data_IF_277439105324
#
_entry.id   IF_277439105324
#
_cell.length_a   1.000
_cell.length_b   1.000
_cell.length_c   1.000
_cell.angle_alpha   90.00
_cell.angle_beta   90.00
_cell.angle_gamma   90.00
#
_symmetry.space_group_name_H-M   'P 1'
#
loop_
_entity.id
_entity.type
_entity.pdbx_description
1 polymer ?
#
# COMPACT_ATOMS: atom_id res chain seq x y z
N UNK A 1 25.27 19.77 -4.25
CA UNK A 1 24.01 19.23 -3.29
C UNK A 1 23.79 17.91 -3.34
N UNK A 2 23.46 17.41 -2.43
CA UNK A 2 23.15 15.60 -2.71
C UNK A 2 22.17 15.45 -3.26
N UNK A 3 21.80 14.67 -4.13
CA UNK A 3 20.23 14.11 -4.72
C UNK A 3 19.35 13.97 -3.99
N UNK A 4 17.94 14.69 -3.95
CA UNK A 4 17.14 14.47 -3.45
C UNK A 4 16.33 13.00 -3.85
N UNK A 5 15.95 12.05 -2.49
CA UNK A 5 15.63 10.59 -2.69
C UNK A 5 14.71 10.67 -2.54
N UNK A 6 14.38 10.18 -3.35
CA UNK A 6 12.88 10.05 -3.92
C UNK A 6 12.27 8.39 -4.05
N UNK A 7 11.22 8.21 -2.99
CA UNK A 7 10.29 6.94 -2.86
C UNK A 7 8.77 7.16 -3.03
N UNK A 8 8.11 6.12 -3.90
CA UNK A 8 6.41 6.20 -4.05
C UNK A 8 6.34 4.68 -3.40
N UNK A 9 5.28 5.00 -2.80
CA UNK A 9 3.80 4.01 -2.36
C UNK A 9 2.89 4.14 -3.70
N UNK A 10 2.93 2.81 -4.22
CA UNK A 10 1.66 2.02 -5.28
C UNK A 10 0.42 1.40 -4.61
N UNK A 11 -0.57 2.28 -4.02
CA UNK A 11 -1.38 1.24 -3.56
C UNK A 11 -2.53 1.54 -4.93
N UNK A 12 -3.58 0.70 -3.98
CA UNK A 12 -4.96 0.79 -4.71
C UNK A 12 -5.88 1.38 -4.30
N UNK A 13 -6.07 2.07 -2.87
CA UNK A 13 -7.31 2.19 -2.13
C UNK A 13 -6.84 4.06 -1.35
N UNK A 14 -7.46 4.97 -0.89
CA UNK A 14 -7.65 5.64 0.12
C UNK A 14 -7.16 5.25 1.52
N UNK A 15 -6.44 4.63 2.17
CA UNK A 15 -6.06 3.85 3.50
C UNK A 15 -4.71 2.73 3.50
N UNK A 16 -4.61 2.21 2.53
CA UNK A 16 -3.72 1.25 1.73
C UNK A 16 -2.13 2.09 2.38
N UNK A 17 -1.83 3.42 2.42
CA UNK A 17 -0.97 3.85 3.36
C UNK A 17 -0.97 3.69 4.46
N UNK A 18 -2.02 3.86 5.12
CA UNK A 18 -1.78 4.14 6.21
C UNK A 18 -2.22 2.51 6.96
N UNK A 19 -2.74 1.77 6.53
CA UNK A 19 -3.22 0.41 7.15
C UNK A 19 -1.78 -0.73 6.53
N UNK A 20 -0.89 -0.39 5.65
CA UNK A 20 0.15 -1.12 4.83
C UNK A 20 1.78 -0.78 5.62
N UNK A 21 2.05 0.16 5.42
CA UNK A 21 3.50 0.97 5.17
C UNK A 21 3.46 1.99 5.96
N UNK A 22 2.91 2.36 6.39
CA UNK A 22 2.66 4.26 7.29
C UNK A 22 3.55 4.77 8.09
N UNK A 23 4.45 3.67 9.09
CA UNK A 23 5.24 4.03 9.81
C UNK A 23 6.39 4.47 8.85
N UNK A 24 6.62 3.90 8.21
CA UNK A 24 7.58 3.72 7.26
C UNK A 24 7.85 4.80 6.14
N UNK A 25 6.51 5.23 6.34
CA UNK A 25 6.69 6.40 4.84
C UNK A 25 6.78 7.47 6.12
N UNK A 26 6.13 7.89 6.89
CA UNK A 26 6.70 8.94 7.87
C UNK A 26 7.82 9.06 8.44
N UNK A 27 9.07 7.83 8.58
CA UNK A 27 10.07 7.69 9.07
C UNK A 27 10.76 8.46 8.02
N UNK A 28 10.89 7.60 6.28
CA UNK A 28 11.62 8.54 5.35
C UNK A 28 11.32 10.18 4.92
N UNK A 29 10.26 10.15 5.00
CA UNK A 29 9.76 11.31 4.82
C UNK A 29 9.76 12.35 5.98
N UNK A 30 9.99 12.22 7.06
CA UNK A 30 10.60 13.17 8.47
C UNK A 30 12.26 12.79 8.00
N UNK A 31 12.87 11.74 7.94
CA UNK A 31 14.05 11.96 7.34
C UNK A 31 14.66 12.81 5.70
N UNK A 32 13.78 13.51 5.69
CA UNK A 32 14.33 14.92 4.38
C UNK A 32 13.79 13.69 2.86
N UNK A 33 13.51 12.49 2.76
CA UNK A 33 12.71 11.70 1.90
C UNK A 33 11.60 12.39 0.86
N UNK A 34 11.54 12.65 -0.44
CA UNK A 34 10.35 13.32 -0.97
C UNK A 34 9.87 11.83 -0.92
N UNK A 35 8.41 11.35 -0.30
CA UNK A 35 7.55 10.74 -0.12
C UNK A 35 6.39 10.41 -1.18
N UNK A 36 5.92 9.74 -2.01
CA UNK A 36 4.94 10.25 -2.80
C UNK A 36 3.73 8.98 -2.57
N UNK A 37 2.64 8.98 -2.69
CA UNK A 37 1.67 8.31 -2.79
C UNK A 37 0.94 8.01 -3.93
N UNK A 38 0.63 7.15 -5.17
CA UNK A 38 0.04 6.53 -5.99
C UNK A 38 -1.04 5.98 -6.10
N UNK A 39 -2.48 6.23 -5.92
CA UNK A 39 -3.50 5.79 -5.71
C UNK A 39 -4.49 5.22 -6.56
N UNK A 40 -4.72 3.97 -6.77
CA UNK A 40 -4.82 3.50 -8.09
C UNK A 40 -6.43 3.94 -8.50
N UNK A 41 -7.57 3.73 -7.16
CA UNK A 41 -8.70 4.23 -7.54
C UNK A 41 -9.20 5.30 -6.13
N UNK A 42 -10.39 5.45 -6.17
CA UNK A 42 -11.24 6.83 -5.13
C UNK A 42 -11.50 5.68 -4.02
N UNK A 43 -11.60 4.15 -3.64
CA UNK A 43 -11.83 3.48 -3.33
C UNK A 43 -14.46 3.27 -3.23
N UNK A 44 -14.34 3.90 -4.10
CA UNK A 44 -15.73 4.36 -4.77
C UNK A 44 -16.74 2.83 -4.18
N UNK A 45 -16.15 1.64 -3.87
CA UNK A 45 -16.94 0.94 -3.63
C UNK A 45 -17.05 -0.12 -2.08
N UNK A 46 -16.40 1.32 -1.16
CA UNK A 46 -16.16 0.81 0.16
C UNK A 46 -17.37 1.26 0.76
N UNK A 47 -17.66 0.22 2.09
CA UNK A 47 -19.21 0.61 2.82
C UNK A 47 -18.40 1.58 3.69
N UNK A 48 -19.39 2.85 3.75
CA UNK A 48 -19.33 3.78 4.35
C UNK A 48 -20.81 4.10 5.35
N UNK A 49 -20.98 4.45 6.32
CA UNK A 49 -21.96 5.21 7.49
C UNK A 49 -22.61 6.17 6.41
N UNK A 50 -24.19 6.51 6.53
CA UNK A 50 -24.74 7.82 5.36
C UNK A 50 -24.22 9.00 6.58
N UNK A 51 -23.75 9.09 7.89
CA UNK A 51 -23.39 10.30 8.71
C UNK A 51 -22.20 10.78 8.09
N UNK A 52 -20.94 10.09 7.44
CA UNK A 52 -19.75 10.48 7.00
C UNK A 52 -19.92 11.53 5.43
N UNK A 53 -20.93 10.57 4.45
CA UNK A 53 -21.27 10.70 3.66
C UNK A 53 -22.07 12.93 3.67
N UNK A 54 -22.08 13.51 4.63
CA UNK A 54 -22.71 14.40 4.83
C UNK A 54 -21.45 15.89 4.22
N UNK A 55 -21.85 16.26 3.15
CA UNK A 55 -20.99 17.84 2.71
C UNK A 55 -19.83 16.63 1.55
N UNK A 56 -20.46 15.34 1.21
CA UNK A 56 -19.44 15.05 0.28
C UNK A 56 -20.46 14.52 -0.68
N UNK A 57 -20.22 14.44 -1.90
CA UNK A 57 -21.10 14.06 -3.62
C UNK A 57 -20.84 12.47 -3.32
N UNK A 58 -19.78 11.90 -3.44
CA UNK A 58 -19.28 10.70 -3.45
C UNK A 58 -18.86 9.92 -2.56
N UNK A 59 -18.70 8.38 -2.15
CA UNK A 59 -17.80 7.67 -1.38
C UNK A 59 -16.20 8.36 -1.84
N UNK A 60 -15.68 8.33 -2.90
CA UNK A 60 -14.44 9.09 -3.68
C UNK A 60 -14.66 9.78 -3.20
N UNK A 61 -15.31 11.14 -3.17
CA UNK A 61 -14.59 12.18 -2.70
C UNK A 61 -14.23 12.01 -1.12
N UNK A 62 -15.08 11.64 -0.47
CA UNK A 62 -15.04 11.25 0.75
C UNK A 62 -13.60 10.83 0.94
N UNK A 63 -13.45 9.38 1.02
CA UNK A 63 -12.16 8.63 1.16
C UNK A 63 -11.44 9.79 0.28
N UNK A 64 -11.01 10.18 -0.70
CA UNK A 64 -10.34 11.09 -0.68
C UNK A 64 -9.58 12.46 -0.24
N UNK A 65 -10.69 12.95 0.54
CA UNK A 65 -10.27 14.27 1.13
C UNK A 65 -9.38 13.30 2.56
N UNK A 66 -10.04 12.17 3.14
CA UNK A 66 -9.30 11.14 4.15
C UNK A 66 -7.92 11.23 3.86
N UNK A 67 -7.36 10.46 2.68
CA UNK A 67 -6.23 10.22 2.41
C UNK A 67 -5.66 11.77 2.55
N UNK A 68 -5.99 12.51 1.36
CA UNK A 68 -5.41 13.82 1.57
C UNK A 68 -4.65 14.13 3.19
N UNK A 69 -5.81 14.19 4.06
CA UNK A 69 -5.48 14.56 5.22
C UNK A 69 -4.09 13.43 6.04
N UNK A 70 -4.56 11.76 5.91
CA UNK A 70 -3.95 11.26 6.41
C UNK A 70 -2.16 11.77 5.35
N UNK A 71 -2.15 11.74 4.16
CA UNK A 71 -0.81 11.98 3.34
C UNK A 71 -0.23 13.41 4.23
N UNK A 72 -1.02 14.66 4.44
CA UNK A 72 -0.50 15.65 5.34
C UNK A 72 0.09 15.40 6.57
N UNK A 73 -0.48 14.66 7.18
CA UNK A 73 -0.27 13.99 8.53
C UNK A 73 0.94 13.48 8.62
N UNK A 74 1.17 12.25 7.67
CA UNK A 74 2.45 11.68 7.06
C UNK A 74 3.75 12.52 6.70
N UNK A 75 3.35 13.52 6.36
CA UNK A 75 4.75 14.22 5.82
C UNK A 75 5.00 14.20 4.07
N UNK A 76 4.13 13.60 3.67
CA UNK A 76 3.92 13.01 1.91
C UNK A 76 4.05 13.96 1.03
N UNK A 77 5.07 14.32 -0.11
CA UNK A 77 4.90 15.13 -0.96
C UNK A 77 3.85 15.31 -1.56
N UNK A 78 3.53 14.47 -1.82
CA UNK A 78 1.93 14.36 -2.92
C UNK A 78 1.15 12.89 -3.17
N UNK A 79 0.16 13.58 -3.60
CA UNK A 79 -0.89 11.83 -3.82
C UNK A 79 -1.00 12.34 -5.03
N UNK A 80 -1.25 10.95 -5.99
CA UNK A 80 -1.84 10.75 -7.36
C UNK A 80 -2.62 9.99 -7.58
N UNK A 81 -3.68 9.88 -8.19
CA UNK A 81 -4.84 9.43 -8.85
C UNK A 81 -4.31 8.57 -10.17
N UNK A 82 -4.38 7.32 -10.33
CA UNK A 82 -4.27 6.36 -11.30
C UNK A 82 -5.35 6.34 -12.43
N UNK A 83 -6.89 6.81 -12.19
CA UNK A 83 -7.82 6.97 -13.13
C UNK A 83 -8.75 5.71 -13.11
N UNK A 84 -8.79 4.99 -11.98
CA UNK A 84 -9.45 4.00 -12.08
C UNK A 84 -10.33 3.52 -10.89
N UNK A 85 -11.59 3.19 -11.17
CA UNK A 85 -12.87 2.83 -10.26
C UNK A 85 -12.71 1.60 -9.63
N UNK A 86 -12.93 1.53 -8.18
CA UNK A 86 -12.40 0.85 -7.33
C UNK A 86 -13.72 -0.46 -7.72
N UNK A 87 -12.56 -1.75 -7.67
CA UNK A 87 -13.59 -3.09 -8.56
C UNK A 87 -14.50 -3.94 -7.34
N UNK A 88 -14.24 -3.01 -6.00
CA UNK A 88 -15.10 -3.78 -5.22
C UNK A 88 -14.06 -5.71 -4.73
N UNK A 89 -14.92 -6.30 -3.92
CA UNK A 89 -14.74 -7.31 -3.74
C UNK A 89 -14.87 -8.43 -4.72
N UNK A 90 -14.30 -9.52 -4.89
CA UNK A 90 -14.16 -10.64 -5.67
C UNK A 90 -15.39 -11.10 -6.30
N UNK A 91 -16.51 -11.11 -7.02
CA UNK A 91 -17.71 -11.37 -7.32
C UNK A 91 -18.94 -10.52 -6.71
N UNK A 92 -18.33 -9.25 -6.32
CA UNK A 92 -19.66 -8.08 -6.19
C UNK A 92 -19.58 -7.66 -7.59
N UNK A 93 -21.12 -6.68 -7.61
CA UNK A 93 -21.35 -5.78 -8.90
C UNK A 93 -20.45 -4.84 -9.12
N UNK A 94 -19.82 -3.96 -8.36
CA UNK A 94 -18.70 -3.47 -8.73
C UNK A 94 -17.75 -4.00 -9.85
N UNK A 95 -17.61 -5.07 -9.61
CA UNK A 95 -16.68 -5.97 -11.06
C UNK A 95 -17.18 -5.88 -12.52
N UNK A 96 -18.47 -5.24 -12.33
CA UNK A 96 -18.88 -5.15 -13.81
C UNK A 96 -18.50 -3.42 -14.44
N UNK A 97 -18.43 -2.71 -13.74
CA UNK A 97 -17.80 -1.53 -14.14
C UNK A 97 -16.81 -1.67 -15.20
N UNK A 98 -16.98 -1.05 -16.25
CA UNK A 98 -16.05 -1.31 -17.68
C UNK A 98 -14.70 -0.22 -17.05
N UNK A 99 -14.82 0.30 -16.41
CA UNK A 99 -13.57 1.38 -15.41
C UNK A 99 -13.34 0.83 -14.34
N UNK A 100 -13.58 -0.32 -13.34
CA UNK A 100 -13.41 -1.14 -12.38
C UNK A 100 -11.83 -1.66 -13.07
N UNK A 101 -10.98 -1.41 -11.79
CA UNK A 101 -9.23 -1.31 -12.10
C UNK A 101 -9.14 -3.53 -12.99
N UNK A 102 -10.18 -4.02 -11.82
CA UNK A 102 -10.04 -5.74 -12.42
C UNK A 102 -10.11 -5.22 -13.88
N UNK A 103 -10.79 -4.54 -14.57
CA UNK A 103 -11.22 -5.05 -16.02
C UNK A 103 -10.20 -4.08 -16.93
N UNK A 104 -8.95 -3.30 -16.02
CA UNK A 104 -8.25 -2.82 -17.32
C UNK A 104 -7.08 -3.71 -17.69
N UNK A 105 -6.80 -3.60 -18.75
CA UNK A 105 -5.43 -4.09 -19.49
C UNK A 105 -4.30 -3.77 -18.39
N UNK A 106 -3.54 -4.57 -18.37
CA UNK A 106 -2.26 -4.72 -17.37
C UNK A 106 -1.20 -3.60 -17.76
N UNK A 107 -1.02 -3.63 -19.39
CA UNK A 107 -0.67 -2.53 -20.04
C UNK A 107 -0.78 -1.26 -19.82
N UNK A 108 -2.20 -0.69 -19.94
CA UNK A 108 -2.39 0.48 -19.64
C UNK A 108 -2.14 0.87 -18.54
N UNK A 109 -2.82 -0.02 -17.49
CA UNK A 109 -2.45 0.43 -15.89
C UNK A 109 -0.55 0.38 -15.77
N UNK A 110 -0.16 0.24 -16.45
CA UNK A 110 1.38 0.02 -16.08
C UNK A 110 2.31 1.28 -17.18
N UNK A 111 1.14 1.70 -18.21
CA UNK A 111 1.67 2.65 -19.02
C UNK A 111 1.44 4.15 -17.96
N UNK A 112 0.42 4.00 -17.47
CA UNK A 112 -0.02 5.21 -16.62
C UNK A 112 0.66 5.31 -15.09
N UNK A 113 1.43 4.20 -14.98
CA UNK A 113 2.58 4.37 -13.59
C UNK A 113 3.82 4.81 -14.19
N UNK A 114 4.14 4.14 -15.31
CA UNK A 114 5.58 4.75 -16.14
C UNK A 114 5.14 6.21 -16.15
N UNK A 115 4.02 6.17 -16.34
CA UNK A 115 4.19 8.09 -17.24
C UNK A 115 4.55 8.78 -15.65
N UNK A 116 4.04 8.69 -14.64
CA UNK A 116 4.37 9.38 -13.49
C UNK A 116 5.90 8.88 -12.97
N UNK A 117 6.40 7.96 -12.87
CA UNK A 117 7.75 7.48 -12.94
C UNK A 117 8.50 7.86 -13.57
N UNK A 118 8.63 8.48 -14.77
CA UNK A 118 9.69 9.45 -15.77
C UNK A 118 8.94 10.50 -15.24
N UNK A 119 8.01 11.19 -14.66
CA UNK A 119 7.70 12.41 -13.50
C UNK A 119 8.15 12.52 -12.79
N UNK A 120 8.12 11.95 -12.02
CA UNK A 120 8.91 12.06 -10.47
C UNK A 120 10.34 11.39 -10.64
N UNK A 121 10.83 10.67 -10.98
CA UNK A 121 12.10 9.37 -11.29
C UNK A 121 12.03 9.43 -9.62
N UNK A 122 11.57 8.28 -9.01
CA UNK A 122 11.42 8.00 -7.94
C UNK A 122 12.59 6.62 -8.13
N UNK A 123 13.36 7.12 -6.76
CA UNK A 123 14.63 6.15 -6.48
C UNK A 123 14.18 4.35 -6.57
N UNK A 124 12.89 4.39 -5.21
CA UNK A 124 12.82 3.59 -4.34
C UNK A 124 11.03 3.26 -4.96
N UNK A 125 10.45 2.25 -5.00
CA UNK A 125 9.04 1.82 -5.30
C UNK A 125 8.58 1.20 -4.28
N UNK A 126 7.67 1.40 -3.62
CA UNK A 126 6.80 0.33 -2.86
C UNK A 126 5.08 -0.01 -3.41
N UNK A 127 5.02 -1.32 -3.17
CA UNK A 127 3.28 -1.68 -3.84
C UNK A 127 2.95 -2.95 -2.74
N UNK A 128 2.08 -3.70 -3.08
CA UNK A 128 1.46 -4.82 -2.21
C UNK A 128 1.98 -5.84 -2.98
N UNK A 129 1.64 -7.22 -1.83
CA UNK A 129 2.66 -8.08 -2.33
C UNK A 129 1.51 -9.00 -3.38
N UNK A 130 1.93 -10.11 -4.14
CA UNK A 130 1.67 -10.76 -5.19
C UNK A 130 0.22 -11.25 -4.76
N UNK A 131 -0.41 -11.29 -3.80
CA UNK A 131 -1.53 -12.31 -3.61
C UNK A 131 -2.67 -10.84 -2.62
N UNK A 132 -2.15 -9.91 -3.66
CA UNK A 132 -2.74 -8.67 -2.44
C UNK A 132 -2.96 -8.21 -1.56
N UNK A 133 -2.45 -9.08 0.05
CA UNK A 133 -2.73 -8.58 1.35
C UNK A 133 -3.67 -9.85 1.39
N UNK A 134 -4.83 -9.36 1.42
CA UNK A 134 -5.98 -9.93 1.66
C UNK A 134 -6.95 -10.84 0.65
N UNK A 135 -6.03 -10.32 -0.25
CA UNK A 135 -7.22 -10.99 -1.76
C UNK A 135 -7.51 -10.28 -2.38
N UNK A 136 -7.34 -8.44 -1.98
CA UNK A 136 -8.61 -7.95 -2.92
C UNK A 136 -7.75 -7.79 -4.46
N UNK A 137 -8.89 -7.60 -5.50
CA UNK A 137 -8.86 -8.03 -6.69
C UNK A 137 -8.12 -6.89 -7.22
N UNK A 138 -8.12 -5.29 -6.63
CA UNK A 138 -7.68 -4.29 -7.27
C UNK A 138 -5.65 -4.45 -6.97
N UNK A 139 -5.71 -4.64 -5.38
CA UNK A 139 -4.10 -5.05 -4.53
C UNK A 139 -3.58 -5.46 -5.47
N UNK A 140 -3.99 -6.82 -5.79
CA UNK A 140 -3.60 -7.61 -7.43
C UNK A 140 -3.21 -6.99 -8.45
N UNK A 141 -4.46 -6.58 -9.12
CA UNK A 141 -3.92 -5.36 -10.16
C UNK A 141 -3.26 -4.61 -9.97
N UNK A 142 -3.01 -3.67 -9.33
CA UNK A 142 -2.05 -2.90 -8.34
C UNK A 142 -0.46 -3.13 -8.71
N UNK A 143 -0.30 -4.09 -7.85
CA UNK A 143 0.58 -5.09 -7.80
C UNK A 143 1.41 -5.30 -8.84
N UNK A 144 0.46 -6.48 -9.79
CA UNK A 144 0.68 -6.93 -11.43
C UNK A 144 1.28 -5.28 -12.65
N UNK A 145 0.71 -4.13 -12.75
CA UNK A 145 1.02 -3.22 -13.03
C UNK A 145 1.78 -2.38 -12.65
N UNK A 146 2.33 -2.41 -11.55
CA UNK A 146 3.58 -1.66 -10.88
C UNK A 146 4.92 -2.50 -11.04
N UNK A 147 4.28 -4.07 -11.01
CA UNK A 147 5.88 -4.94 -11.12
C UNK A 147 6.39 -4.37 -13.19
N UNK A 148 5.06 -4.14 -13.86
CA UNK A 148 5.38 -4.19 -14.96
C UNK A 148 5.93 -3.40 -15.30
N UNK A 149 5.78 -1.77 -14.74
CA UNK A 149 5.81 -0.86 -14.84
C UNK A 149 7.33 -0.42 -14.24
N UNK A 150 7.73 -1.45 -13.81
CA UNK A 150 9.27 -1.64 -13.51
C UNK A 150 10.25 -1.96 -14.70
N UNK A 151 9.79 -3.11 -15.17
CA UNK A 151 10.43 -3.52 -16.10
C UNK A 151 10.42 -2.46 -17.49
N UNK A 152 9.34 -1.83 -17.83
CA UNK A 152 8.93 -1.03 -19.37
C UNK A 152 9.74 0.54 -19.25
N UNK A 153 9.55 1.18 -17.65
CA UNK A 153 9.61 2.74 -17.33
C UNK A 153 11.11 2.59 -18.02
N UNK A 154 12.60 2.01 -18.05
CA UNK A 154 13.62 2.27 -18.63
C UNK A 154 13.62 2.38 -20.07
N UNK A 155 12.77 1.49 -20.41
CA UNK A 155 12.66 1.39 -22.61
C UNK A 155 11.81 2.35 -22.92
N UNK A 156 12.89 3.51 -23.54
CA UNK A 156 12.65 4.27 -24.22
C UNK A 156 11.50 4.29 -25.25
N UNK A 157 11.68 2.61 -25.88
CA UNK A 157 10.43 2.34 -27.07
C UNK A 157 9.15 2.09 -26.13
N UNK A 158 9.34 1.98 -24.98
CA UNK A 158 7.68 1.94 -24.50
C UNK A 158 7.07 3.00 -23.73
N UNK A 159 5.87 3.23 -24.14
CA UNK A 159 5.39 4.50 -24.03
C UNK A 159 6.07 5.75 -24.20
N UNK A 160 6.48 5.89 -25.48
CA UNK A 160 7.60 7.05 -25.79
C UNK A 160 6.41 8.39 -25.44
N UNK A 161 5.16 8.50 -24.78
CA UNK A 161 3.91 9.50 -24.89
C UNK A 161 4.47 9.72 -23.39
N UNK A 162 5.17 9.10 -22.28
CA UNK A 162 5.10 9.20 -21.10
C UNK A 162 6.47 10.30 -20.62
N UNK A 163 6.92 10.50 -21.66
CA UNK A 163 8.46 11.74 -21.61
C UNK A 163 9.83 10.49 -21.70
N UNK A 164 10.88 10.59 -21.51
CA UNK A 164 12.24 10.54 -21.40
C UNK A 164 11.95 8.88 -20.35
N UNK A 165 12.84 8.13 -21.08
CA UNK A 165 12.88 6.68 -20.20
C UNK A 165 13.71 7.05 -19.09
N UNK A 166 12.90 6.56 -18.03
CA UNK A 166 13.84 6.46 -16.57
C UNK A 166 13.38 5.46 -16.05
N UNK A 167 14.44 4.78 -15.06
CA UNK A 167 14.11 3.40 -14.30
C UNK A 167 14.11 3.53 -13.10
N UNK A 168 13.28 3.54 -11.98
CA UNK A 168 13.76 2.95 -10.82
C UNK A 168 14.73 1.72 -10.50
N UNK A 169 15.40 2.29 -9.38
CA UNK A 169 16.35 1.65 -8.79
C UNK A 169 15.75 0.50 -8.07
N UNK A 170 14.85 0.23 -7.25
CA UNK A 170 14.49 -0.80 -6.34
C UNK A 170 13.00 -0.84 -6.41
N UNK A 171 12.17 -2.19 -6.55
CA UNK A 171 10.97 -2.10 -5.93
C UNK A 171 10.58 -3.41 -5.17
N UNK A 172 10.05 -2.76 -4.29
CA UNK A 172 9.44 -3.51 -2.79
C UNK A 172 7.92 -4.00 -2.88
N UNK A 173 7.96 -5.73 -2.49
CA UNK A 173 6.31 -5.86 -1.94
C UNK A 173 6.02 -5.64 -0.42
N UNK A 174 5.62 -4.68 0.35
CA UNK A 174 5.05 -4.87 1.01
C UNK A 174 4.31 -6.15 1.75
N UNK A 175 4.84 -7.06 2.49
CA UNK A 175 4.77 -8.59 3.11
C UNK A 175 3.89 -8.37 4.37
N UNK A 176 3.72 -9.58 5.05
CA UNK A 176 3.62 -10.06 6.44
C UNK A 176 4.07 -10.85 6.78
N UNK A 177 4.43 -11.19 8.10
CA UNK A 177 5.30 -12.35 8.69
C UNK A 177 3.50 -13.05 9.61
N UNK A 178 3.94 -14.19 8.95
CA UNK A 178 2.57 -14.94 9.05
C UNK A 178 3.05 -16.06 10.73
N UNK A 179 3.91 -15.46 11.69
CA UNK A 179 4.44 -16.05 12.48
C UNK A 179 3.81 -15.66 13.87
N UNK A 180 3.21 -14.61 14.00
CA UNK A 180 2.48 -13.72 14.78
C UNK A 180 0.77 -13.74 14.49
N UNK A 181 0.57 -14.14 13.54
CA UNK A 181 -0.98 -14.48 12.48
C UNK A 181 -1.47 -15.80 13.23
N UNK A 182 -0.31 -16.71 12.81
CA UNK A 182 -0.69 -18.23 12.90
C UNK A 182 -1.31 -18.34 14.62
N UNK A 183 -0.87 -17.59 15.34
CA UNK A 183 -0.53 -17.36 17.13
C UNK A 183 -1.88 -16.96 17.23
N UNK A 184 -2.53 -15.88 16.49
CA UNK A 184 -3.70 -15.24 16.90
C UNK A 184 -5.25 -16.08 16.14
N UNK A 185 -4.53 -16.36 14.73
CA UNK A 185 -5.80 -17.04 14.71
C UNK A 185 -5.93 -18.15 15.31
N UNK A 186 -5.32 -19.08 15.77
CA UNK A 186 -5.88 -19.84 16.56
C UNK A 186 -6.04 -19.98 17.96
N UNK A 187 -6.42 -18.21 18.33
CA UNK A 187 -6.67 -17.83 19.53
C UNK A 187 -7.97 -17.77 19.58
N UNK A 188 -7.95 -16.90 17.88
CA UNK A 188 -9.84 -16.15 17.86
C UNK A 188 -10.80 -16.69 17.99
N UNK A 189 -10.99 -17.94 17.93
CA UNK A 189 -12.46 -19.03 18.52
C UNK A 189 -12.43 -19.07 19.62
N UNK A 190 -11.54 -18.86 20.51
CA UNK A 190 -11.73 -19.03 22.01
C UNK A 190 -12.16 -17.46 22.61
N UNK A 191 -12.29 -16.69 21.46
CA UNK A 191 -12.81 -15.29 21.74
C UNK A 191 -14.09 -14.91 20.94
N UNK A 192 -14.93 -16.20 20.46
CA UNK A 192 -15.94 -16.31 20.02
C UNK A 192 -15.95 -15.81 18.64
N UNK A 193 -14.58 -15.22 17.93
CA UNK A 193 -14.26 -14.62 16.61
C UNK A 193 -14.12 -15.68 15.62
N UNK A 194 -14.09 -15.55 14.49
CA UNK A 194 -13.81 -16.17 12.99
C UNK A 194 -12.85 -15.54 12.41
N UNK A 195 -11.75 -16.13 12.32
CA UNK A 195 -11.08 -16.14 11.37
C UNK A 195 -11.17 -16.06 10.06
N UNK A 196 -12.18 -17.15 9.32
CA UNK A 196 -12.69 -16.90 8.08
C UNK A 196 -13.60 -15.58 7.75
N UNK A 197 -13.74 -15.10 8.48
CA UNK A 197 -15.34 -13.41 8.67
C UNK A 197 -14.36 -12.69 9.20
N UNK A 198 -13.45 -12.34 8.73
CA UNK A 198 -12.44 -11.29 9.69
C UNK A 198 -12.81 -9.99 9.17
N UNK A 199 -13.06 -8.50 9.77
CA UNK A 199 -13.12 -7.15 9.25
C UNK A 199 -14.80 -6.90 9.72
N UNK A 200 -15.37 -5.88 9.38
CA UNK A 200 -16.34 -4.94 9.40
C UNK A 200 -17.27 -5.96 8.77
N UNK A 201 -17.03 -6.30 7.35
CA UNK A 201 -17.76 -7.06 6.31
C UNK A 201 -18.04 -7.94 6.38
N UNK A 202 -16.65 -9.02 7.40
CA UNK A 202 -16.94 -10.18 7.25
C UNK A 202 -16.09 -11.04 6.24
N UNK A 203 -15.63 -10.16 5.02
CA UNK A 203 -15.36 -10.92 3.90
C UNK A 203 -13.48 -10.75 3.67
N UNK A 204 -12.59 -10.84 5.22
CA UNK A 204 -11.64 -11.35 4.85
C UNK A 204 -11.50 -12.73 5.51
N UNK A 205 -10.46 -13.23 5.21
CA UNK A 205 -10.18 -14.67 5.40
C UNK A 205 -8.90 -14.93 5.74
N UNK A 206 -8.63 -14.84 7.52
CA UNK A 206 -7.28 -14.71 7.66
C UNK A 206 -6.41 -15.92 7.33
N UNK A 207 -7.23 -17.00 7.97
CA UNK A 207 -7.23 -18.42 7.17
C UNK A 207 -5.83 -18.39 5.90
N UNK A 208 -7.16 -18.28 4.51
CA UNK A 208 -6.31 -18.22 3.52
C UNK A 208 -5.34 -16.85 2.92
N UNK A 209 -5.03 -15.98 4.16
CA UNK A 209 -4.27 -15.07 3.89
C UNK A 209 -2.53 -15.78 4.61
N UNK A 210 -2.89 -16.35 5.01
CA UNK A 210 -1.62 -17.74 5.79
C UNK A 210 -1.20 -18.51 4.64
N UNK A 211 -1.60 -18.77 3.77
CA UNK A 211 -1.34 -19.93 3.12
C UNK A 211 -0.13 -19.04 1.43
N UNK A 212 -0.40 -17.78 1.82
CA UNK A 212 1.00 -17.22 1.16
C UNK A 212 2.16 -16.23 1.86
N UNK A 213 3.09 -16.89 1.87
CA UNK A 213 4.45 -16.45 2.65
C UNK A 213 5.23 -16.12 1.96
N UNK A 214 5.66 -15.42 1.71
CA UNK A 214 7.03 -14.27 0.73
C UNK A 214 8.09 -14.14 1.81
N UNK A 215 9.15 -14.24 1.16
CA UNK A 215 10.84 -14.14 1.63
C UNK A 215 10.76 -12.60 1.89
N UNK A 216 11.27 -12.04 3.26
CA UNK A 216 12.01 -11.18 3.43
C UNK A 216 13.10 -10.94 3.35
N UNK A 217 13.24 -9.41 2.53
CA UNK A 217 14.69 -9.23 2.21
C UNK A 217 15.11 -7.95 2.85
N UNK A 218 13.93 -7.24 3.70
CA UNK A 218 14.35 -5.64 3.95
C UNK A 218 13.48 -5.80 5.33
N UNK A 219 13.98 -5.33 6.55
CA UNK A 219 13.11 -5.16 7.65
C UNK A 219 13.28 -3.96 7.85
N UNK A 220 12.82 -2.95 8.57
CA UNK A 220 12.23 -1.30 8.63
C UNK A 220 12.24 -1.56 9.99
N UNK A 221 13.11 -1.08 10.98
CA UNK A 221 13.12 -0.77 12.22
C UNK A 221 12.14 0.54 12.34
N UNK A 222 10.78 0.33 13.54
CA UNK A 222 9.95 1.44 13.18
C UNK A 222 10.29 2.40 14.85
N UNK A 223 10.45 3.43 14.73
CA UNK A 223 10.22 3.88 15.91
C UNK A 223 9.21 4.29 16.32
N UNK A 224 9.23 4.61 17.60
CA UNK A 224 8.20 4.89 18.48
C UNK A 224 6.96 5.94 18.54
N UNK A 225 7.88 7.21 17.65
CA UNK A 225 7.21 8.68 17.22
C UNK A 225 6.18 8.24 15.94
N UNK A 226 7.00 7.58 14.88
CA UNK A 226 6.45 7.59 13.74
C UNK A 226 4.43 6.47 13.99
N UNK A 227 4.42 5.67 15.12
CA UNK A 227 3.98 5.01 15.32
C UNK A 227 2.99 5.56 15.81
N UNK A 228 2.70 6.63 16.72
CA UNK A 228 1.89 7.65 17.17
C UNK A 228 1.10 8.40 15.58
N UNK A 229 2.17 8.84 14.52
CA UNK A 229 1.77 9.34 13.70
C UNK A 229 0.77 8.54 12.85
N UNK A 230 1.25 7.29 12.88
CA UNK A 230 0.13 6.25 12.24
C UNK A 230 -1.00 6.07 12.53
N UNK A 231 -1.24 6.18 14.10
CA UNK A 231 -2.38 5.95 15.01
C UNK A 231 -3.19 7.32 14.16
N UNK A 232 -2.86 8.50 14.41
CA UNK A 232 -3.32 9.92 13.97
C UNK A 232 -3.76 9.46 12.59
N UNK A 233 -3.19 9.18 11.54
CA UNK A 233 -2.85 8.71 10.10
C UNK A 233 -4.27 7.99 9.70
N UNK A 234 -4.21 6.95 10.48
CA UNK A 234 -5.45 5.61 10.96
C UNK A 234 -6.92 6.55 10.96
N UNK A 235 -6.71 7.16 12.26
CA UNK A 235 -8.38 7.96 12.21
C UNK A 235 -8.20 9.11 11.49
N UNK A 236 -7.34 9.75 10.27
CA UNK A 236 -8.13 10.21 9.02
C UNK A 236 -8.97 9.37 8.31
N UNK A 237 -8.68 8.13 8.64
CA UNK A 237 -10.07 7.47 7.41
C UNK A 237 -11.06 6.57 8.08
N UNK A 238 -11.79 7.73 9.00
CA UNK A 238 -12.99 7.48 9.90
C UNK A 238 -13.95 6.47 9.08
N UNK A 239 -14.58 6.77 8.07
CA UNK A 239 -15.10 6.09 6.91
C UNK A 239 -15.08 4.69 6.75
N UNK A 240 -13.58 4.05 7.33
CA UNK A 240 -13.55 2.50 6.86
C UNK A 240 -13.04 2.27 8.43
N UNK A 241 -13.15 2.68 9.53
CA UNK A 241 -12.89 2.22 11.26
C UNK A 241 -11.88 2.89 11.43
N UNK A 242 -11.19 3.58 11.22
CA UNK A 242 -10.00 4.15 11.51
C UNK A 242 -10.55 4.93 12.41
N UNK A 243 -9.21 5.12 13.67
CA UNK A 243 -9.22 5.74 14.91
C UNK A 243 -10.17 5.14 15.75
N UNK A 244 -10.81 4.26 15.65
CA UNK A 244 -11.66 3.61 16.37
C UNK A 244 -10.63 2.49 17.50
N UNK A 245 -10.73 2.58 18.72
CA UNK A 245 -9.60 2.05 19.76
C UNK A 245 -9.69 0.37 19.27
N UNK A 246 -9.01 -0.20 18.64
CA UNK A 246 -8.98 -1.87 19.03
C UNK A 246 -8.51 -2.19 19.95
N UNK A 247 -9.91 -2.66 20.96
CA UNK A 247 -9.90 -2.85 22.32
C UNK A 247 -9.82 -4.22 22.55
N UNK A 248 -8.95 -4.75 23.40
CA UNK A 248 -8.78 -5.89 23.82
C UNK A 248 -7.25 -6.58 23.82
N UNK A 249 -6.99 -7.58 24.71
CA UNK A 249 -5.77 -7.77 25.04
C UNK A 249 -4.77 -8.33 23.54
N UNK A 250 -5.54 -9.20 22.74
CA UNK A 250 -5.03 -8.83 21.66
C UNK A 250 -4.45 -8.24 20.43
N UNK A 251 -5.57 -7.02 20.73
CA UNK A 251 -5.23 -5.94 19.88
C UNK A 251 -4.01 -4.96 20.25
N UNK A 252 -3.78 -5.35 21.83
CA UNK A 252 -2.50 -4.35 22.60
C UNK A 252 -1.70 -5.21 22.39
N UNK A 253 -1.65 -6.74 22.06
CA UNK A 253 -0.55 -7.91 22.01
C UNK A 253 -0.22 -7.32 20.72
N UNK A 254 -0.93 -7.34 19.55
CA UNK A 254 -0.74 -7.00 17.75
C UNK A 254 -0.03 -5.73 17.80
N UNK A 255 -0.38 -4.61 18.49
CA UNK A 255 0.11 -3.44 18.27
C UNK A 255 1.81 -3.34 19.09
N UNK A 256 1.84 -4.50 20.43
CA UNK A 256 3.33 -4.24 21.35
C UNK A 256 4.61 -4.80 20.50
N UNK A 257 4.02 -6.21 19.24
CA UNK A 257 4.91 -6.79 19.18
C UNK A 257 5.30 -6.38 17.15
N UNK A 258 4.53 -5.64 16.42
CA UNK A 258 4.42 -4.80 15.25
C UNK A 258 5.60 -3.90 15.28
N UNK A 259 7.16 -4.18 15.33
CA UNK A 259 8.02 -2.85 15.66
C UNK A 259 8.55 -2.73 14.02
N UNK A 260 8.36 -3.85 13.53
CA UNK A 260 9.22 -3.70 12.03
C UNK A 260 8.04 -3.63 10.96
N UNK A 261 8.17 -3.33 9.52
CA UNK A 261 7.92 -3.06 8.74
C UNK A 261 8.97 -4.31 7.86
N UNK A 262 8.24 -4.85 7.23
CA UNK A 262 8.82 -6.14 6.22
C UNK A 262 8.69 -6.17 4.98
N UNK A 263 9.93 -6.32 4.08
CA UNK A 263 9.30 -6.20 2.93
C UNK A 263 10.41 -7.45 1.91
N UNK A 264 9.56 -7.74 0.77
CA UNK A 264 10.20 -8.43 -0.73
C UNK A 264 10.88 -7.81 -1.17
N UNK A 265 11.86 -7.59 -1.87
CA UNK A 265 12.55 -6.96 -2.71
C UNK A 265 12.21 -7.78 -4.12
N UNK A 266 11.45 -7.26 -4.99
CA UNK A 266 10.91 -8.09 -6.16
C UNK A 266 11.69 -7.00 -7.65
N UNK A 267 12.56 -6.06 -7.70
CA UNK A 267 13.63 -5.91 -8.42
C UNK A 267 14.66 -4.53 -7.72
N UNK A 268 15.91 -5.09 -7.56
CA UNK A 268 16.59 -6.21 -8.31
C UNK A 268 16.58 -7.03 -7.63
N UNK A 269 17.07 -8.34 -8.14
CA UNK A 269 16.84 -9.85 -7.53
C UNK A 269 17.88 -9.27 -6.15
N UNK A 270 17.87 -9.89 -4.79
CA UNK A 270 18.13 -9.54 -3.74
C UNK A 270 19.43 -10.48 -3.81
N UNK A 271 20.61 -10.10 -2.96
CA UNK A 271 21.24 -11.16 -2.52
C UNK A 271 21.06 -12.19 -1.47
N UNK A 272 21.53 -13.38 -1.94
CA UNK A 272 21.00 -14.60 -0.75
C UNK A 272 21.00 -14.14 0.49
N UNK A 273 20.64 -14.72 1.69
CA UNK A 273 21.11 -14.42 2.76
C UNK A 273 21.34 -13.42 3.34
N UNK A 274 20.94 -12.07 2.62
CA UNK A 274 21.18 -10.77 3.19
C UNK A 274 19.71 -10.18 3.87
N UNK A 275 19.17 -9.34 4.49
CA UNK A 275 18.80 -8.53 5.00
C UNK A 275 18.59 -7.13 5.39
N UNK A 276 18.57 -6.49 4.02
CA UNK A 276 18.85 -4.50 4.16
C UNK A 276 17.82 -4.33 5.38
N UNK A 277 18.48 -2.87 5.61
CA UNK A 277 17.94 -2.30 7.21
C UNK A 277 17.23 -0.95 6.31
N UNK A 278 17.70 -0.44 4.86
CA UNK A 278 17.27 0.28 4.68
C UNK A 278 16.74 0.14 3.05
N UNK A 279 15.61 0.81 2.47
CA UNK A 279 15.04 0.27 1.44
C UNK A 279 16.08 1.35 0.27
N UNK A 280 16.80 2.06 0.51
CA UNK A 280 17.86 3.17 -0.07
C UNK A 280 19.46 2.69 -0.10
N UNK A 281 19.52 1.46 0.77
CA UNK A 281 20.52 0.90 0.89
C UNK A 281 21.29 0.32 -0.33
N UNK A 282 22.33 0.94 -1.11
CA UNK A 282 23.00 0.04 -2.39
C UNK A 282 22.26 1.46 -3.61
N UNK A 283 21.36 2.17 -3.10
CA UNK A 283 21.03 2.80 -3.96
C UNK A 283 21.83 4.23 -4.79
N UNK A 284 22.25 4.37 -5.92
CA UNK A 284 23.01 5.51 -6.19
C UNK A 284 22.45 6.97 -6.53
N UNK A 285 22.93 7.96 -6.03
CA UNK A 285 22.80 9.06 -6.22
C UNK A 285 22.84 9.83 -6.93
N UNK A 286 23.54 9.25 -8.14
CA UNK A 286 24.39 9.85 -9.27
C UNK A 286 23.74 9.97 -10.19
N UNK A 287 23.90 11.63 -10.72
CA UNK A 287 23.20 12.58 -11.46
C UNK A 287 21.75 12.38 -12.24
#
# INVERSE_FOLDING_TARGET
MDKQRILIFVGAHPDDETFGVVATLAQYAASGVKVYYLCSTRGEAGTVDPEFLKGYNSIGDLRWDELTRAAKLLGLSGVFHLGYRDSGMRGTEDNKYPDALINAPVEEAAGRIVKLFRQIKPDVVITHDPSGGYGHVDHVATHNAAVMAIKLAGDPLRYPEAGPAFQPQKLYCAVRSNRFLKGTIKLMPLFGQNPRKYGRNKDIDLVKMMENEYPIHTSIRLKKEYLKIRDEAAACHASQGGGRPQRGILAWLMQRFRQDDIFMRAYPQPERGYIEKDLFEGVRLDS
#
